data_IF_765389248934
#
_entry.id   IF_765389248934
#
_cell.length_a   1.000
_cell.length_b   1.000
_cell.length_c   1.000
_cell.angle_alpha   90.00
_cell.angle_beta   90.00
_cell.angle_gamma   90.00
#
_symmetry.space_group_name_H-M   'P 1'
#
loop_
_entity.id
_entity.type
_entity.pdbx_description
1 polymer ?
#
# COMPACT_ATOMS: atom_id res chain seq x y z
N UNK A 1 21.94 18.47 -48.55
CA UNK A 1 21.30 17.04 -48.15
C UNK A 1 21.58 16.91 -47.31
N UNK A 2 20.09 16.44 -46.90
CA UNK A 2 19.92 15.88 -45.02
C UNK A 2 20.65 15.07 -44.57
N UNK A 3 20.97 14.71 -42.93
CA UNK A 3 22.04 14.03 -42.81
C UNK A 3 21.48 12.37 -42.89
N UNK A 4 21.68 11.35 -43.18
CA UNK A 4 21.69 10.42 -43.39
C UNK A 4 22.22 9.09 -42.49
N UNK A 5 23.46 10.07 -41.83
CA UNK A 5 24.26 9.40 -40.76
C UNK A 5 23.58 9.12 -39.33
N UNK A 6 22.42 10.13 -39.07
CA UNK A 6 21.89 10.14 -37.75
C UNK A 6 20.44 9.36 -37.85
N UNK A 7 19.98 9.17 -38.62
CA UNK A 7 19.03 8.27 -38.63
C UNK A 7 19.40 6.70 -38.64
N UNK A 8 20.60 5.88 -39.47
CA UNK A 8 21.28 4.99 -39.08
C UNK A 8 21.86 4.57 -37.79
N UNK A 9 22.08 5.64 -37.10
CA UNK A 9 22.38 5.61 -35.62
C UNK A 9 21.35 5.06 -34.58
N UNK A 10 20.19 6.25 -34.81
CA UNK A 10 19.02 6.17 -33.77
C UNK A 10 18.66 4.33 -34.27
N UNK A 11 18.49 3.81 -35.12
CA UNK A 11 17.79 2.50 -35.87
C UNK A 11 18.88 1.34 -35.21
N UNK A 12 20.05 1.53 -35.10
CA UNK A 12 21.01 0.71 -34.49
C UNK A 12 21.03 0.30 -32.89
N UNK A 13 20.34 1.55 -32.21
CA UNK A 13 20.20 1.76 -30.84
C UNK A 13 19.40 1.25 -30.71
N UNK A 14 17.84 1.05 -31.37
CA UNK A 14 16.51 0.58 -31.16
C UNK A 14 16.92 -0.93 -31.52
N UNK A 15 17.31 -1.44 -32.05
CA UNK A 15 17.45 -2.86 -32.25
C UNK A 15 18.55 -3.32 -31.34
N UNK A 16 19.57 -3.04 -30.57
CA UNK A 16 20.28 -3.79 -29.62
C UNK A 16 19.44 -3.70 -28.15
N UNK A 17 18.27 -2.48 -28.00
CA UNK A 17 17.61 -2.55 -27.01
C UNK A 17 16.54 -3.58 -27.35
N UNK A 18 16.00 -3.98 -28.06
CA UNK A 18 14.59 -5.08 -28.64
C UNK A 18 15.48 -6.10 -28.10
N UNK A 19 16.71 -6.42 -28.41
CA UNK A 19 17.03 -8.12 -28.41
C UNK A 19 17.91 -8.21 -26.88
N UNK A 20 18.06 -7.24 -26.06
CA UNK A 20 18.22 -7.28 -24.70
C UNK A 20 17.18 -7.91 -23.90
N UNK A 21 15.90 -6.89 -24.30
CA UNK A 21 14.89 -6.96 -23.69
C UNK A 21 14.16 -8.70 -24.52
N UNK A 22 13.95 -9.10 -25.36
CA UNK A 22 13.35 -10.52 -26.01
C UNK A 22 14.35 -11.48 -24.95
N UNK A 23 15.91 -11.41 -24.67
CA UNK A 23 16.76 -12.34 -23.62
C UNK A 23 16.14 -12.15 -22.80
N UNK A 24 16.17 -10.97 -22.08
CA UNK A 24 15.48 -11.59 -20.59
C UNK A 24 13.91 -11.98 -20.04
N UNK A 25 13.08 -11.61 -21.26
CA UNK A 25 11.65 -12.61 -21.07
C UNK A 25 11.54 -13.83 -21.23
N UNK A 26 12.91 -14.41 -22.27
CA UNK A 26 12.94 -15.58 -22.70
C UNK A 26 13.54 -16.59 -21.40
N UNK A 27 14.48 -15.86 -20.96
CA UNK A 27 14.92 -16.22 -19.32
C UNK A 27 14.29 -16.57 -18.44
N UNK A 28 13.20 -15.60 -18.05
CA UNK A 28 12.30 -15.70 -17.21
C UNK A 28 11.28 -17.03 -16.97
N UNK A 29 11.12 -17.13 -18.23
CA UNK A 29 9.98 -18.44 -18.47
C UNK A 29 10.36 -19.35 -18.30
N UNK A 30 11.77 -19.84 -19.00
CA UNK A 30 12.51 -20.71 -18.83
C UNK A 30 12.92 -21.04 -17.19
N UNK A 31 13.01 -20.31 -16.71
CA UNK A 31 13.28 -20.61 -15.14
C UNK A 31 11.89 -20.98 -14.22
N UNK A 32 10.56 -20.21 -14.38
CA UNK A 32 9.48 -20.72 -14.01
C UNK A 32 9.11 -22.29 -14.26
N UNK A 33 9.50 -22.92 -15.30
CA UNK A 33 8.92 -24.10 -15.86
C UNK A 33 9.07 -25.80 -14.92
N UNK A 34 10.47 -25.43 -13.89
CA UNK A 34 10.74 -26.89 -12.95
C UNK A 34 9.42 -26.67 -11.85
N UNK A 35 8.93 -27.93 -11.79
CA UNK A 35 7.75 -27.93 -10.68
C UNK A 35 8.41 -28.94 -9.72
N UNK A 36 8.24 -29.12 -9.01
CA UNK A 36 8.53 -30.21 -7.69
C UNK A 36 7.97 -30.97 -7.79
N UNK A 37 7.93 -32.45 -7.25
CA UNK A 37 7.09 -33.22 -7.52
C UNK A 37 6.61 -33.85 -6.19
N UNK A 38 5.24 -33.38 -6.21
CA UNK A 38 4.57 -33.66 -5.13
C UNK A 38 4.57 -35.72 -4.95
N UNK A 39 5.16 -35.78 -3.23
CA UNK A 39 5.37 -36.99 -2.50
C UNK A 39 3.51 -36.96 -1.49
N UNK A 40 2.64 -37.94 -2.18
CA UNK A 40 1.69 -38.87 -1.26
C UNK A 40 2.21 -39.19 0.05
N UNK A 41 1.77 -38.67 1.02
CA UNK A 41 1.72 -39.87 2.14
C UNK A 41 0.66 -39.88 2.56
N UNK A 42 0.16 -41.31 2.77
CA UNK A 42 -1.60 -41.71 3.81
C UNK A 42 -1.15 -41.49 4.66
N UNK A 43 -2.24 -41.22 5.18
CA UNK A 43 -2.39 -41.14 6.89
C UNK A 43 -3.38 -42.20 7.32
N UNK A 44 -3.29 -43.59 7.99
CA UNK A 44 -4.65 -44.64 8.24
C UNK A 44 -5.49 -43.71 9.39
N UNK A 45 -6.42 -44.10 9.18
CA UNK A 45 -7.08 -44.18 10.02
C UNK A 45 -7.72 -44.97 11.11
N UNK A 46 -7.34 -45.09 12.61
CA UNK A 46 -7.97 -45.94 13.35
C UNK A 46 -9.32 -45.12 14.15
N UNK A 47 -10.02 -46.02 15.00
CA UNK A 47 -11.59 -45.67 15.33
C UNK A 47 -11.21 -45.27 16.71
N UNK A 48 -11.84 -44.91 17.51
CA UNK A 48 -12.34 -44.99 18.73
C UNK A 48 -13.30 -44.92 19.45
N UNK A 49 -13.61 -45.61 20.43
CA UNK A 49 -15.27 -45.93 20.67
C UNK A 49 -16.18 -44.93 21.81
N UNK A 50 -17.24 -45.28 21.67
CA UNK A 50 -18.27 -44.42 22.34
C UNK A 50 -18.68 -44.47 23.44
N UNK A 51 -18.74 -44.24 25.03
CA UNK A 51 -18.98 -44.23 25.54
C UNK A 51 -19.77 -43.40 26.11
N UNK A 52 -21.23 -43.05 26.88
CA UNK A 52 -21.60 -41.95 27.62
C UNK A 52 -21.80 -41.50 28.39
N UNK A 53 -21.13 -40.72 29.56
CA UNK A 53 -20.63 -40.57 30.71
C UNK A 53 -21.46 -39.07 30.76
N UNK A 54 -22.42 -38.97 32.24
CA UNK A 54 -23.72 -38.31 32.77
C UNK A 54 -22.92 -36.83 32.71
N UNK A 55 -23.84 -36.24 32.49
CA UNK A 55 -23.71 -34.45 32.59
C UNK A 55 -24.41 -34.13 34.22
N UNK A 56 -23.26 -33.64 35.50
CA UNK A 56 -23.75 -32.66 36.38
C UNK A 56 -24.41 -30.94 35.60
N UNK A 57 -25.36 -30.55 36.62
CA UNK A 57 -26.04 -29.71 36.51
C UNK A 57 -24.32 -28.58 36.51
N UNK A 58 -24.90 -27.33 35.23
CA UNK A 58 -24.06 -26.56 35.47
C UNK A 58 -23.59 -25.39 36.38
N UNK A 59 -22.92 -25.11 37.08
CA UNK A 59 -22.10 -24.57 38.20
C UNK A 59 -22.14 -23.20 37.50
N UNK A 60 -22.16 -21.90 37.86
CA UNK A 60 -22.44 -20.47 37.41
C UNK A 60 -21.09 -20.03 36.88
N UNK A 61 -21.05 -20.02 35.01
CA UNK A 61 -19.84 -19.76 35.09
C UNK A 61 -19.06 -18.16 35.24
N UNK A 62 -17.93 -18.40 36.21
CA UNK A 62 -17.14 -17.42 36.56
C UNK A 62 -16.96 -16.76 35.25
N UNK A 63 -17.30 -15.44 35.22
CA UNK A 63 -16.67 -14.43 34.15
C UNK A 63 -15.24 -14.77 33.89
N UNK A 64 -14.86 -15.46 32.88
CA UNK A 64 -13.87 -15.79 32.49
C UNK A 64 -13.23 -14.58 31.42
N UNK A 65 -12.84 -13.33 32.21
CA UNK A 65 -11.55 -12.67 31.45
C UNK A 65 -11.51 -12.93 30.51
N UNK A 66 -11.66 -12.90 29.52
CA UNK A 66 -10.92 -13.91 27.49
C UNK A 66 -9.81 -12.70 28.33
N UNK A 67 -8.35 -13.31 27.96
CA UNK A 67 -7.32 -12.81 27.89
C UNK A 67 -7.10 -11.79 27.03
N UNK A 68 -6.79 -10.44 27.28
CA UNK A 68 -6.59 -9.24 25.78
C UNK A 68 -5.30 -9.94 26.18
N UNK A 69 -5.02 -10.61 24.48
CA UNK A 69 -3.83 -11.14 23.59
C UNK A 69 -3.47 -9.31 23.81
N UNK A 70 -2.17 -9.52 24.52
CA UNK A 70 -1.39 -8.38 24.29
C UNK A 70 -0.81 -8.60 22.95
N UNK A 71 -1.57 -6.98 22.76
CA UNK A 71 -0.51 -7.21 21.10
C UNK A 71 0.19 -6.50 20.80
N UNK A 72 1.24 -7.50 19.72
CA UNK A 72 2.34 -6.33 19.49
C UNK A 72 2.70 -5.27 19.53
N UNK A 73 2.93 -4.67 20.06
CA UNK A 73 3.50 -3.17 19.87
C UNK A 73 4.64 -2.86 19.03
N UNK A 74 5.10 -1.84 18.30
CA UNK A 74 5.94 -1.33 17.23
C UNK A 74 5.99 0.66 18.30
N UNK A 75 6.97 0.82 18.23
CA UNK A 75 6.94 2.24 18.24
C UNK A 75 8.16 3.44 17.54
N UNK A 76 7.82 4.59 16.92
CA UNK A 76 8.58 5.36 16.45
C UNK A 76 9.51 6.38 17.48
N UNK A 77 10.84 6.75 17.14
CA UNK A 77 10.95 7.59 18.12
C UNK A 77 10.63 9.08 18.03
N UNK A 78 10.01 9.09 17.51
CA UNK A 78 8.62 10.29 17.48
C UNK A 78 7.77 10.07 18.40
N UNK A 79 6.98 8.81 19.36
CA UNK A 79 6.34 8.87 20.35
C UNK A 79 4.96 8.44 19.74
N UNK A 80 4.62 7.99 18.72
CA UNK A 80 3.75 6.79 18.07
C UNK A 80 3.98 5.63 18.32
N UNK A 81 2.85 4.84 19.01
CA UNK A 81 2.94 3.41 19.15
C UNK A 81 1.72 2.73 17.70
N UNK A 82 2.21 1.53 17.72
CA UNK A 82 1.12 0.77 16.40
C UNK A 82 0.87 -0.52 17.15
N UNK A 83 -0.48 -0.83 17.22
CA UNK A 83 -0.76 -2.04 17.67
C UNK A 83 -0.40 -2.76 15.92
N UNK A 84 0.32 -3.99 16.37
CA UNK A 84 -0.06 -5.16 15.16
C UNK A 84 -0.34 -6.23 15.57
N UNK A 85 -1.27 -7.22 14.49
CA UNK A 85 -1.34 -8.55 14.83
C UNK A 85 -0.47 -9.62 14.37
N UNK A 86 0.26 -10.31 15.04
CA UNK A 86 1.31 -10.95 14.89
C UNK A 86 0.69 -12.20 13.85
N UNK A 87 -0.22 -12.92 14.00
CA UNK A 87 -1.29 -14.33 13.35
C UNK A 87 -1.66 -14.02 12.31
N UNK A 88 -1.54 -12.24 11.40
CA UNK A 88 -1.78 -12.10 10.07
C UNK A 88 0.03 -11.90 9.31
N UNK A 89 0.88 -11.63 10.20
CA UNK A 89 1.41 -10.67 10.02
C UNK A 89 2.95 -11.51 9.50
N UNK A 90 3.93 -11.99 7.97
CA UNK A 90 4.55 -12.64 7.88
C UNK A 90 5.70 -12.16 7.42
N UNK A 91 5.61 -10.55 7.73
CA UNK A 91 6.75 -9.74 7.48
C UNK A 91 7.69 -9.48 8.44
N UNK A 92 8.92 -8.36 8.13
CA UNK A 92 9.37 -7.99 9.07
C UNK A 92 9.42 -6.28 9.51
N UNK A 93 9.18 -6.02 10.59
CA UNK A 93 9.06 -4.43 11.01
C UNK A 93 10.58 -4.17 11.38
N UNK A 94 10.81 -2.79 10.97
CA UNK A 94 11.87 -1.99 11.56
C UNK A 94 11.92 -0.58 11.78
N UNK A 95 12.27 -0.04 12.79
CA UNK A 95 12.33 0.85 13.00
C UNK A 95 13.22 2.37 12.27
N UNK A 96 13.19 3.23 11.55
CA UNK A 96 14.01 4.07 11.18
C UNK A 96 13.93 5.76 11.61
N UNK A 97 14.08 6.10 12.50
CA UNK A 97 13.62 7.41 13.20
C UNK A 97 11.97 7.90 13.39
N UNK A 98 11.92 8.59 12.58
CA UNK A 98 10.51 8.40 12.17
C UNK A 98 9.26 7.77 11.33
N UNK A 99 10.24 6.44 10.74
CA UNK A 99 9.25 5.61 10.11
C UNK A 99 9.72 4.38 10.41
N UNK A 100 8.76 3.79 10.12
CA UNK A 100 8.13 2.45 10.48
C UNK A 100 8.18 1.56 9.29
N UNK A 101 8.98 0.85 8.88
CA UNK A 101 9.04 -0.04 7.97
C UNK A 101 8.28 -1.32 7.85
N UNK A 102 7.26 -1.75 7.10
CA UNK A 102 7.19 -3.09 6.83
C UNK A 102 7.51 -3.49 5.81
N UNK A 103 8.29 -4.99 5.66
CA UNK A 103 8.58 -5.59 4.26
C UNK A 103 7.70 -7.14 4.53
N UNK A 104 6.83 -6.69 3.25
CA UNK A 104 6.15 -8.27 2.52
C UNK A 104 6.94 -9.36 2.09
N UNK A 105 7.05 -10.24 2.73
CA UNK A 105 8.15 -11.74 2.35
C UNK A 105 9.67 -11.54 2.74
N UNK A 106 10.06 -12.90 2.25
CA UNK A 106 11.46 -12.95 2.34
C UNK A 106 12.77 -12.34 2.34
N UNK A 107 13.94 -12.43 3.20
CA UNK A 107 15.05 -11.44 2.87
C UNK A 107 15.52 -10.99 1.58
N UNK A 108 14.89 -11.56 0.59
CA UNK A 108 15.54 -10.88 -0.92
C UNK A 108 15.06 -9.66 -1.68
N UNK A 109 13.68 -9.58 -0.98
CA UNK A 109 12.48 -8.66 -1.43
C UNK A 109 13.44 -6.87 -1.01
N UNK A 110 14.07 -6.56 -0.86
CA UNK A 110 14.47 -5.51 0.05
C UNK A 110 14.28 -4.12 -0.09
N UNK A 111 13.38 -4.10 -1.48
CA UNK A 111 12.93 -2.96 -2.28
C UNK A 111 11.57 -1.87 -2.16
N UNK A 112 10.73 -3.16 -1.84
CA UNK A 112 9.18 -2.65 -1.50
C UNK A 112 8.77 -2.72 -0.32
N UNK A 113 9.26 -2.09 0.81
CA UNK A 113 9.25 -2.04 1.91
C UNK A 113 8.22 -0.87 2.38
N UNK A 114 6.91 -1.10 2.33
CA UNK A 114 5.75 -0.15 2.75
C UNK A 114 5.70 0.41 4.05
N UNK A 115 5.44 1.68 4.41
CA UNK A 115 6.10 2.21 5.46
C UNK A 115 5.03 3.33 6.46
N UNK A 116 5.07 3.38 7.59
CA UNK A 116 4.36 4.54 8.33
C UNK A 116 4.97 5.90 8.34
N UNK A 117 4.84 6.63 8.67
CA UNK A 117 5.87 7.75 8.28
C UNK A 117 5.27 9.22 9.71
N UNK A 118 6.07 9.18 10.34
CA UNK A 118 5.68 10.08 11.89
C UNK A 118 6.19 11.59 11.28
N UNK A 119 5.25 12.48 11.73
CA UNK A 119 5.77 13.85 10.97
C UNK A 119 5.17 14.52 12.59
N UNK A 120 6.51 16.05 12.19
CA UNK A 120 5.88 16.94 13.33
C UNK A 120 5.21 18.38 12.74
N UNK A 121 4.40 18.85 13.14
CA UNK A 121 3.98 20.06 12.85
C UNK A 121 4.13 21.36 14.27
N UNK A 122 4.70 22.30 13.44
CA UNK A 122 4.83 23.59 14.58
C UNK A 122 3.32 23.72 14.66
N UNK A 123 3.33 24.33 16.22
CA UNK A 123 1.95 24.81 16.78
C UNK A 123 1.20 25.92 16.43
N UNK A 124 1.82 26.92 15.27
CA UNK A 124 1.04 27.74 14.60
C UNK A 124 0.55 27.57 13.35
N UNK A 125 1.22 26.53 13.05
CA UNK A 125 0.58 26.04 11.29
C UNK A 125 -0.20 24.87 11.19
N UNK A 126 -1.53 25.33 10.27
CA UNK A 126 -2.45 24.01 10.22
C UNK A 126 -2.01 22.68 9.55
N UNK A 127 -2.56 22.00 9.77
CA UNK A 127 -2.19 20.45 9.38
C UNK A 127 -2.16 20.44 8.03
N UNK A 128 -2.74 21.16 7.04
CA UNK A 128 -2.24 21.87 5.59
C UNK A 128 -1.17 21.83 5.56
N UNK A 129 -1.15 23.16 5.92
CA UNK A 129 -0.22 24.07 5.96
C UNK A 129 1.16 22.55 5.81
N UNK A 130 1.04 22.29 6.95
CA UNK A 130 2.32 21.14 7.38
C UNK A 130 2.18 20.09 6.61
N UNK A 131 1.92 19.61 5.68
CA UNK A 131 1.72 18.98 4.41
C UNK A 131 1.83 19.25 2.77
N UNK A 132 1.71 20.43 3.47
CA UNK A 132 2.06 20.94 1.78
C UNK A 132 3.95 21.31 2.04
N UNK A 133 4.47 21.50 3.26
CA UNK A 133 5.74 22.06 3.57
C UNK A 133 6.61 20.67 3.32
N UNK A 134 5.89 19.39 3.60
CA UNK A 134 6.09 18.15 3.55
C UNK A 134 6.90 18.34 1.93
N UNK A 135 5.69 18.11 1.09
CA UNK A 135 5.36 18.30 -0.21
C UNK A 135 6.48 19.30 -1.08
N UNK A 136 6.59 20.53 -0.49
CA UNK A 136 7.43 21.50 -0.98
C UNK A 136 9.19 20.87 -0.86
N UNK A 137 9.08 20.87 0.57
CA UNK A 137 10.79 19.91 1.16
C UNK A 137 10.89 18.90 -0.09
N UNK A 138 9.95 18.18 -0.45
CA UNK A 138 10.72 17.08 -1.53
C UNK A 138 11.01 18.12 -3.30
N UNK A 139 10.83 18.93 -3.57
CA UNK A 139 10.72 19.85 -4.51
C UNK A 139 9.92 19.59 -5.37
N UNK A 140 8.79 19.83 -5.05
CA UNK A 140 7.57 19.85 -5.76
C UNK A 140 6.47 20.21 -5.40
N UNK A 141 6.50 21.12 -6.69
CA UNK A 141 5.27 22.13 -7.09
C UNK A 141 4.05 22.24 -5.92
N UNK A 142 3.83 22.93 -4.83
CA UNK A 142 2.73 22.99 -4.52
C UNK A 142 1.26 23.60 -5.18
N UNK A 143 1.71 24.48 -5.89
CA UNK A 143 0.44 25.02 -6.70
C UNK A 143 -0.40 24.40 -7.12
N UNK A 144 0.25 22.68 -7.52
CA UNK A 144 -0.28 21.58 -8.03
C UNK A 144 -1.40 21.15 -7.40
N UNK A 145 -1.45 21.30 -5.83
CA UNK A 145 -1.68 20.44 -5.22
C UNK A 145 -2.68 20.71 -4.12
N UNK A 146 -3.51 20.01 -3.84
CA UNK A 146 -4.75 20.84 -2.68
C UNK A 146 -4.21 19.19 -1.61
N UNK A 147 -4.35 19.60 0.03
CA UNK A 147 -5.12 18.71 0.77
C UNK A 147 -6.56 18.76 1.01
N UNK A 148 -6.91 17.49 1.05
CA UNK A 148 -8.15 17.38 1.45
C UNK A 148 -9.08 16.74 2.54
N UNK A 149 -8.79 17.27 3.48
CA UNK A 149 -9.84 16.64 4.59
C UNK A 149 -11.35 15.85 4.01
N UNK A 150 -11.16 14.34 4.52
CA UNK A 150 -12.14 13.74 4.18
C UNK A 150 -12.63 13.35 5.18
N UNK A 151 -12.56 13.85 6.36
CA UNK A 151 -13.50 13.81 7.67
C UNK A 151 -12.74 12.98 8.77
N UNK A 152 -13.41 11.92 9.80
CA UNK A 152 -13.48 11.35 10.71
C UNK A 152 -12.62 10.21 10.34
N UNK A 153 -11.76 9.69 11.07
CA UNK A 153 -10.88 8.25 10.78
C UNK A 153 -11.84 7.30 11.12
N UNK A 154 -12.39 6.11 10.09
CA UNK A 154 -13.17 5.36 10.66
C UNK A 154 -13.07 4.51 12.17
N UNK A 155 -11.82 4.59 12.10
CA UNK A 155 -11.46 3.31 13.69
C UNK A 155 -10.98 3.80 14.70
N UNK A 156 -10.96 5.34 14.71
CA UNK A 156 -10.64 6.47 15.51
C UNK A 156 -11.38 7.72 15.19
N UNK A 157 -12.49 7.80 15.10
CA UNK A 157 -12.96 9.25 15.36
C UNK A 157 -12.37 10.41 15.52
N UNK A 158 -11.93 10.76 16.85
CA UNK A 158 -11.17 11.87 16.91
C UNK A 158 -10.18 12.21 16.44
N UNK A 159 -9.82 11.67 15.05
CA UNK A 159 -8.77 11.55 14.31
C UNK A 159 -9.01 11.84 13.01
N UNK A 160 -8.82 13.29 12.79
CA UNK A 160 -8.85 13.84 11.45
C UNK A 160 -8.14 13.25 10.12
N UNK A 161 -8.52 12.46 9.21
CA UNK A 161 -7.89 12.67 7.74
C UNK A 161 -7.72 13.18 6.59
N UNK A 162 -6.65 13.27 6.41
CA UNK A 162 -6.12 13.89 5.28
C UNK A 162 -6.03 13.19 3.86
N UNK A 163 -5.78 13.83 2.62
CA UNK A 163 -5.40 13.24 1.54
C UNK A 163 -4.80 14.29 0.72
N UNK A 164 -3.96 13.43 -0.15
CA UNK A 164 -3.48 14.84 -1.59
C UNK A 164 -4.29 14.47 -2.84
N UNK A 165 -4.49 15.22 -3.36
CA UNK A 165 -5.39 15.77 -4.36
C UNK A 165 -4.97 16.72 -5.20
N UNK A 166 -5.35 16.69 -6.70
CA UNK A 166 -4.80 17.77 -7.80
C UNK A 166 -5.43 18.65 -7.42
N UNK A 167 -5.03 19.67 -7.76
CA UNK A 167 -5.62 21.60 -7.41
C UNK A 167 -6.44 21.53 -8.67
N UNK A 168 -5.99 21.20 -9.70
CA UNK A 168 -6.33 21.36 -10.73
C UNK A 168 -6.50 20.12 -11.74
N UNK A 169 -7.55 19.13 -11.42
CA UNK A 169 -7.58 17.83 -11.95
C UNK A 169 -7.59 17.51 -13.36
N UNK A 170 -6.98 17.67 -14.07
CA UNK A 170 -6.84 17.80 -15.93
C UNK A 170 -7.87 16.42 -15.68
N UNK A 171 -9.07 16.10 -16.37
CA UNK A 171 -9.54 14.94 -16.42
C UNK A 171 -9.45 14.31 -17.92
N UNK A 172 -8.21 15.38 -18.60
CA UNK A 172 -8.11 15.22 -20.14
C UNK A 172 -7.00 14.41 -20.39
N UNK A 173 -7.32 12.97 -21.04
CA UNK A 173 -6.59 12.03 -21.04
C UNK A 173 -5.69 12.59 -22.69
N UNK A 174 -4.64 12.27 -22.72
CA UNK A 174 -3.74 12.43 -24.27
C UNK A 174 -4.06 11.22 -24.85
N UNK A 175 -4.06 11.44 -26.04
CA UNK A 175 -4.35 10.43 -27.37
C UNK A 175 -3.27 8.67 -26.75
N UNK A 176 -2.27 9.01 -26.13
CA UNK A 176 -1.56 7.76 -25.72
C UNK A 176 -2.97 7.07 -24.35
N UNK A 177 -2.97 7.92 -23.49
CA UNK A 177 -3.76 7.86 -22.05
C UNK A 177 -4.85 7.13 -22.69
N UNK A 178 -5.72 7.38 -23.81
CA UNK A 178 -7.02 7.60 -24.03
C UNK A 178 -6.55 6.08 -24.76
N UNK A 179 -5.93 5.55 -25.50
CA UNK A 179 -5.03 4.17 -25.77
C UNK A 179 -4.99 3.36 -24.87
N UNK A 180 -4.59 3.40 -23.85
CA UNK A 180 -4.05 2.44 -22.55
C UNK A 180 -5.62 2.25 -22.06
N UNK A 181 -6.72 3.06 -21.77
CA UNK A 181 -7.57 3.25 -21.26
C UNK A 181 -8.59 2.29 -22.05
N UNK A 182 -8.42 2.49 -23.35
CA UNK A 182 -9.14 1.40 -24.03
C UNK A 182 -8.86 -0.15 -24.40
N UNK A 183 -7.48 -0.38 -24.25
CA UNK A 183 -7.05 -1.65 -24.10
C UNK A 183 -7.40 -1.98 -22.92
N UNK A 184 -7.04 -1.52 -21.53
CA UNK A 184 -7.77 -1.94 -20.20
C UNK A 184 -9.46 -2.39 -20.26
N UNK A 185 -9.96 -1.40 -20.78
CA UNK A 185 -11.79 -1.62 -20.86
C UNK A 185 -12.01 -2.91 -22.14
N UNK A 186 -10.92 -3.46 -23.04
CA UNK A 186 -11.10 -4.52 -23.57
C UNK A 186 -10.80 -5.83 -23.09
N UNK A 187 -9.91 -5.89 -21.86
CA UNK A 187 -9.48 -6.81 -21.23
C UNK A 187 -10.27 -7.18 -19.89
N UNK A 188 -11.00 -5.67 -19.74
CA UNK A 188 -11.66 -6.16 -18.89
C UNK A 188 -12.83 -6.86 -19.05
N UNK A 189 -13.46 -6.11 -20.27
CA UNK A 189 -14.63 -7.02 -20.52
C UNK A 189 -14.51 -8.78 -20.79
N UNK A 190 -12.79 -8.88 -21.27
CA UNK A 190 -13.14 -10.15 -21.61
C UNK A 190 -13.04 -11.19 -20.35
N UNK A 191 -12.55 -10.55 -19.25
CA UNK A 191 -12.38 -11.51 -18.52
C UNK A 191 -14.41 -11.51 -17.25
N UNK A 192 -15.05 -10.83 -17.93
CA UNK A 192 -16.41 -10.65 -17.60
C UNK A 192 -16.72 -9.32 -16.79
N UNK A 193 -15.74 -8.33 -16.75
CA UNK A 193 -16.22 -6.94 -15.88
C UNK A 193 -16.37 -5.90 -16.70
N UNK A 194 -17.19 -5.03 -16.03
CA UNK A 194 -18.06 -4.05 -16.93
C UNK A 194 -17.35 -2.41 -16.18
N UNK A 195 -15.60 -2.44 -16.17
CA UNK A 195 -14.84 -1.92 -15.93
C UNK A 195 -14.69 -0.72 -17.01
N UNK A 196 -15.42 0.49 -17.46
CA UNK A 196 -15.07 1.41 -18.53
C UNK A 196 -13.85 2.00 -18.16
N UNK A 197 -12.55 1.16 -18.51
CA UNK A 197 -11.04 1.44 -17.99
C UNK A 197 -10.60 2.62 -16.74
N UNK A 198 -12.18 2.57 -15.93
CA UNK A 198 -11.78 3.06 -14.62
C UNK A 198 -10.93 2.96 -13.93
N UNK A 199 -10.32 1.65 -13.60
CA UNK A 199 -8.90 1.08 -13.20
C UNK A 199 -8.11 2.09 -14.01
N UNK A 200 -7.96 2.00 -14.80
CA UNK A 200 -6.63 2.75 -15.43
C UNK A 200 -6.69 4.39 -16.23
N UNK A 201 -7.77 4.96 -15.70
CA UNK A 201 -8.02 6.33 -15.68
C UNK A 201 -7.49 6.74 -14.10
N UNK A 202 -7.71 5.90 -12.72
CA UNK A 202 -7.07 5.90 -11.78
C UNK A 202 -6.02 5.91 -11.51
N UNK A 203 -5.29 4.54 -12.53
CA UNK A 203 -3.74 4.53 -12.32
C UNK A 203 -3.22 5.67 -12.86
N UNK A 204 -3.32 6.29 -14.46
CA UNK A 204 -2.94 7.42 -14.39
C UNK A 204 -3.12 9.05 -13.49
N UNK A 205 -4.48 8.96 -13.31
CA UNK A 205 -4.27 10.21 -12.29
C UNK A 205 -3.65 9.96 -11.34
N UNK A 206 -3.43 8.77 -10.26
CA UNK A 206 -2.13 8.62 -9.67
C UNK A 206 -0.82 8.68 -9.76
N UNK A 207 -0.43 8.35 -10.92
CA UNK A 207 0.85 8.97 -11.86
C UNK A 207 1.27 10.55 -11.65
N UNK A 208 -0.05 11.22 -12.30
CA UNK A 208 0.44 12.73 -12.50
C UNK A 208 0.18 12.91 -10.72
N UNK A 209 -0.62 12.79 -9.95
CA UNK A 209 -0.64 13.00 -8.54
C UNK A 209 0.83 13.13 -7.73
N UNK A 210 1.00 12.00 -8.38
CA UNK A 210 2.69 11.93 -7.40
C UNK A 210 3.72 12.63 -8.24
N UNK A 211 4.20 12.66 -9.75
CA UNK A 211 4.87 13.45 -10.77
C UNK A 211 4.75 15.09 -10.26
N UNK A 212 3.31 15.05 -10.03
CA UNK A 212 3.04 16.93 -9.82
C UNK A 212 3.28 17.36 -7.84
N UNK A 213 2.80 16.26 -7.28
CA UNK A 213 2.33 16.48 -5.50
C UNK A 213 3.95 15.97 -5.43
N UNK A 214 3.50 14.82 -4.48
CA UNK A 214 4.30 13.85 -3.83
C UNK A 214 4.14 12.61 -4.02
N UNK A 215 5.23 11.71 -3.66
CA UNK A 215 5.20 10.56 -3.02
C UNK A 215 4.14 9.91 -2.38
N UNK A 216 4.06 10.82 -1.08
CA UNK A 216 2.90 10.34 -0.08
C UNK A 216 1.58 9.73 -1.01
N UNK A 217 1.32 10.53 -1.91
CA UNK A 217 0.07 10.42 -2.64
C UNK A 217 -0.04 9.27 -2.54
N UNK A 218 0.56 8.15 -3.55
CA UNK A 218 0.28 6.43 -3.76
C UNK A 218 2.22 6.23 -3.28
N UNK A 219 2.54 5.85 -2.08
CA UNK A 219 3.61 5.51 -2.01
C UNK A 219 3.99 3.89 -2.07
N UNK A 220 3.30 3.11 -2.87
CA UNK A 220 3.36 1.91 -3.41
C UNK A 220 3.66 2.30 -5.03
N UNK A 221 3.35 3.09 -5.58
CA UNK A 221 3.37 4.02 -6.81
C UNK A 221 2.68 2.67 -7.74
N UNK A 222 1.77 2.09 -7.15
CA UNK A 222 0.82 0.66 -8.09
C UNK A 222 -0.38 1.28 -8.54
N UNK A 223 -1.06 2.67 -8.27
CA UNK A 223 -2.20 3.16 -8.76
C UNK A 223 -3.32 1.58 -8.59
N UNK A 224 -2.81 0.87 -7.45
CA UNK A 224 -3.50 -0.39 -7.57
C UNK A 224 -4.24 -0.75 -6.40
N UNK A 225 -3.79 0.09 -4.71
CA UNK A 225 -5.23 0.27 -4.06
C UNK A 225 -6.54 0.42 -4.65
N UNK A 226 -7.54 -1.18 -4.77
CA UNK A 226 -8.78 -1.29 -4.62
C UNK A 226 -9.75 -0.07 -4.01
N UNK A 227 -9.02 0.01 -2.86
CA UNK A 227 -9.97 0.59 -1.54
C UNK A 227 -9.52 1.47 -0.82
N UNK A 228 -8.32 1.93 -0.95
CA UNK A 228 -8.31 2.91 0.27
C UNK A 228 -7.00 4.02 -0.76
N UNK A 229 -7.31 5.54 -0.59
CA UNK A 229 -6.45 5.74 -0.91
C UNK A 229 -5.26 6.52 0.29
N UNK A 230 -3.82 7.06 -0.26
CA UNK A 230 -3.01 7.55 1.09
C UNK A 230 -3.57 8.12 2.01
N UNK A 231 -2.97 8.68 2.93
CA UNK A 231 -3.94 9.39 4.11
C UNK A 231 -3.20 9.92 5.08
N UNK A 232 -2.55 10.81 5.35
CA UNK A 232 -2.05 11.44 6.67
C UNK A 232 -3.34 11.63 7.77
N UNK A 233 -3.20 11.25 8.55
CA UNK A 233 -3.79 11.00 10.02
C UNK A 233 -3.38 11.48 11.30
N UNK A 234 -4.23 12.75 12.20
CA UNK A 234 -4.29 13.86 12.76
C UNK A 234 -5.08 14.06 13.89
N UNK A 235 -4.44 13.70 15.04
CA UNK A 235 -6.07 13.76 16.08
C UNK A 235 -5.48 15.25 16.96
N UNK A 236 -4.93 16.50 16.88
CA UNK A 236 -5.06 17.55 16.96
C UNK A 236 -3.42 17.72 17.87
N UNK A 237 -2.91 17.08 17.72
CA UNK A 237 -1.47 17.14 18.26
C UNK A 237 -0.73 17.56 17.55
N UNK A 238 0.61 17.98 18.25
CA UNK A 238 1.97 17.90 17.53
C UNK A 238 2.37 17.33 16.32
N UNK A 239 1.99 16.44 16.33
CA UNK A 239 2.43 14.67 15.64
C UNK A 239 1.42 14.62 14.63
N UNK A 240 1.97 13.46 13.43
CA UNK A 240 0.57 13.64 12.63
C UNK A 240 1.76 12.21 11.97
N UNK A 241 0.38 11.47 11.13
CA UNK A 241 1.26 10.31 10.34
C UNK A 241 0.65 10.24 9.14
N UNK A 242 1.52 9.74 8.05
CA UNK A 242 1.38 9.31 7.08
C UNK A 242 1.02 7.73 6.89
N UNK A 243 -0.10 7.21 6.66
CA UNK A 243 -0.09 5.85 6.58
C UNK A 243 -0.52 5.62 4.69
N UNK A 244 0.32 5.12 4.02
CA UNK A 244 0.35 4.09 2.91
C UNK A 244 -1.86 3.76 2.37
N UNK A 245 -1.86 4.09 1.19
CA UNK A 245 -2.61 3.63 0.91
C UNK A 245 -2.94 1.46 0.84
N UNK A 246 -3.36 1.15 1.84
CA UNK A 246 -3.09 -0.02 1.40
C UNK A 246 -4.78 -0.91 1.01
N UNK A 247 -4.19 -2.06 0.05
CA UNK A 247 -5.50 -2.94 0.70
C UNK A 247 -5.27 -3.35 2.10
N UNK A 248 -6.01 -3.29 3.06
CA UNK A 248 -6.66 -3.91 3.95
C UNK A 248 -4.97 -3.54 5.10
N UNK A 249 -4.48 -2.60 5.86
CA UNK A 249 -3.62 -3.00 7.07
C UNK A 249 -3.98 -3.88 7.83
N UNK A 250 -3.47 -4.40 8.17
CA UNK A 250 -3.64 -5.22 9.63
C UNK A 250 -4.02 -4.40 11.02
N UNK A 251 -3.89 -3.19 10.30
CA UNK A 251 -5.00 -2.09 11.27
C UNK A 251 -6.22 -1.57 11.68
N UNK A 252 -6.84 -3.53 11.69
CA UNK A 252 -8.30 -3.10 11.86
C UNK A 252 -9.22 -2.90 13.16
N UNK A 253 -8.06 -2.79 13.94
CA UNK A 253 -8.47 -3.06 15.87
C UNK A 253 -8.62 -1.34 15.82
N UNK A 254 -9.49 -0.78 16.84
CA UNK A 254 -9.52 0.11 17.30
C UNK A 254 -8.21 -0.14 18.29
N UNK A 255 -7.67 1.38 18.58
CA UNK A 255 -6.38 1.30 20.00
C UNK A 255 -5.17 0.98 18.83
N UNK A 256 -5.29 0.60 17.58
CA UNK A 256 -4.12 -0.05 16.91
C UNK A 256 -2.95 1.66 16.98
N UNK A 257 -3.32 2.73 17.02
CA UNK A 257 -2.77 3.61 16.88
C UNK A 257 -2.39 4.40 18.20
N UNK A 258 -1.28 4.41 19.02
CA UNK A 258 -1.46 5.73 20.39
C UNK A 258 -0.41 6.64 19.86
N UNK A 259 -0.91 7.81 20.06
CA UNK A 259 0.24 9.36 20.60
C UNK A 259 0.85 9.30 21.47
N UNK A 260 1.73 9.21 21.90
CA UNK A 260 2.20 9.56 23.08
C UNK A 260 2.94 11.05 23.61
N UNK A 261 2.89 11.53 24.29
CA UNK A 261 3.59 12.83 25.04
C UNK A 261 4.98 13.15 25.23
#
# INVERSE_FOLDING_TARGET
>A
MKNKKGNVAVIAIIIVIVAITASVITWLVATKSQAPVQKETANQSAPVATQPNKQPAPEPVANQQIPQQEGYFISSKLGIKFAYSYDDYQGKLTTNENKIIYKYGGPEDLNDGQYIEVFIKENTRTIEDAILDIIEAQGKDIENCKVVNKGEYWAIPEYSVYILDLKNPNISYTKQELEEIKLADVEAKEDGGPFDGEWKKREIYNKRLIENCSEYADPLGLGTSKTSPSQFIYNNETRFIFQPGLMDPPFYQENSIEFFN
#
